data_IF_093427492065
#
_entry.id   IF_093427492065
#
_cell.length_a   1.000
_cell.length_b   1.000
_cell.length_c   1.000
_cell.angle_alpha   90.00
_cell.angle_beta   90.00
_cell.angle_gamma   90.00
#
_symmetry.space_group_name_H-M   'P 1'
#
loop_
_entity.id
_entity.type
_entity.pdbx_description
1 polymer ?
#
# COMPACT_ATOMS: atom_id res chain seq x y z
N UNK A 1 -6.43 14.75 2.80
CA UNK A 1 -7.42 13.87 3.18
C UNK A 1 -7.36 12.12 3.64
N UNK A 2 -6.27 11.65 2.98
CA UNK A 2 -5.70 10.52 3.15
C UNK A 2 -5.17 10.41 4.59
N UNK A 3 -4.36 11.19 5.04
CA UNK A 3 -3.57 11.57 6.14
C UNK A 3 -5.12 12.15 7.04
N UNK A 4 -6.10 12.56 7.07
CA UNK A 4 -7.27 13.25 7.94
C UNK A 4 -8.27 12.25 8.29
N UNK A 5 -7.85 11.18 7.17
CA UNK A 5 -9.34 9.91 7.44
C UNK A 5 -8.07 8.82 8.51
N UNK A 6 -6.75 8.86 8.07
CA UNK A 6 -5.99 8.15 8.82
C UNK A 6 -6.05 8.60 10.16
N UNK A 7 -5.76 9.81 10.43
CA UNK A 7 -6.01 10.55 12.01
C UNK A 7 -7.36 10.16 12.46
N UNK A 8 -8.65 10.20 11.87
CA UNK A 8 -9.87 10.10 12.43
C UNK A 8 -10.11 8.09 12.78
N UNK A 9 -9.36 7.29 11.98
CA UNK A 9 -9.12 6.27 12.30
C UNK A 9 -8.44 5.64 13.57
N UNK A 10 -7.29 6.41 14.20
CA UNK A 10 -6.32 6.20 15.20
C UNK A 10 -7.35 7.13 16.37
N UNK A 11 -8.32 8.24 15.96
CA UNK A 11 -9.01 8.56 17.04
C UNK A 11 -10.20 7.99 17.42
N UNK A 12 -10.98 7.12 16.58
CA UNK A 12 -11.61 6.11 16.65
C UNK A 12 -11.14 4.95 17.18
N UNK A 13 -9.96 4.49 16.90
CA UNK A 13 -9.29 3.07 17.85
C UNK A 13 -9.13 3.40 19.25
N UNK A 14 -8.23 4.97 19.42
CA UNK A 14 -8.76 5.25 20.45
C UNK A 14 -9.52 5.44 21.54
N UNK A 15 -10.80 6.14 21.04
CA UNK A 15 -11.87 5.80 21.65
C UNK A 15 -12.52 4.78 22.00
N UNK A 16 -12.36 4.03 21.08
CA UNK A 16 -13.02 2.63 21.21
C UNK A 16 -12.17 1.74 22.24
N UNK A 17 -10.88 1.76 22.28
CA UNK A 17 -9.76 1.17 23.28
C UNK A 17 -10.61 1.88 24.90
N UNK A 18 -10.33 3.22 25.09
CA UNK A 18 -11.08 3.99 25.89
C UNK A 18 -12.17 2.96 26.89
N UNK A 19 -13.07 3.34 26.07
CA UNK A 19 -14.45 2.59 26.17
C UNK A 19 -14.58 1.25 26.58
N UNK A 20 -13.86 0.30 25.72
CA UNK A 20 -13.22 -0.89 26.21
C UNK A 20 -12.45 -1.45 27.97
N UNK A 21 -11.67 -0.01 27.95
CA UNK A 21 -11.07 -0.05 29.10
C UNK A 21 -11.78 0.20 30.14
N UNK A 22 -13.10 1.18 30.28
CA UNK A 22 -14.06 1.40 31.39
C UNK A 22 -14.86 0.43 31.33
N UNK A 23 -14.89 -0.03 30.53
CA UNK A 23 -16.01 -1.40 30.25
C UNK A 23 -15.34 -2.36 30.91
N UNK A 24 -14.26 -2.82 30.67
CA UNK A 24 -13.44 -3.98 31.28
C UNK A 24 -13.12 -3.74 32.80
N UNK A 25 -13.03 -2.34 33.42
CA UNK A 25 -12.92 -1.94 34.88
C UNK A 25 -13.72 -1.76 35.33
N UNK A 26 -15.09 -1.45 34.62
CA UNK A 26 -16.56 -2.13 35.45
C UNK A 26 -16.98 -3.47 35.28
N UNK A 27 -16.65 -4.02 34.66
CA UNK A 27 -16.56 -5.61 34.30
C UNK A 27 -15.80 -6.21 35.76
N UNK A 28 -15.04 -6.08 36.24
CA UNK A 28 -13.48 -6.70 37.24
C UNK A 28 -13.78 -6.36 38.14
N UNK A 29 -13.62 -4.86 38.47
CA UNK A 29 -13.93 -4.17 39.75
C UNK A 29 -15.39 -4.82 41.02
N UNK A 30 -16.17 -5.10 40.26
CA UNK A 30 -17.40 -5.74 41.09
C UNK A 30 -16.72 -7.23 41.42
N UNK A 31 -15.83 -7.89 40.34
CA UNK A 31 -15.82 -9.65 40.57
C UNK A 31 -14.47 -9.64 41.54
N UNK A 32 -13.62 -8.72 41.53
CA UNK A 32 -12.14 -8.85 41.80
C UNK A 32 -12.07 -7.90 42.77
N UNK A 33 -12.82 -7.22 43.65
CA UNK A 33 -12.44 -6.07 44.39
C UNK A 33 -11.44 -5.16 43.44
N UNK A 34 -10.62 -4.37 44.49
CA UNK A 34 -9.35 -3.29 43.89
C UNK A 34 -7.80 -3.93 44.14
N UNK A 35 -8.23 -5.75 43.89
CA UNK A 35 -6.98 -6.11 43.68
C UNK A 35 -6.60 -6.60 42.69
N UNK A 36 -7.00 -6.34 41.58
CA UNK A 36 -6.27 -6.41 39.96
C UNK A 36 -5.38 -4.63 39.86
N UNK A 37 -5.67 -3.99 40.64
CA UNK A 37 -5.24 -2.63 40.68
C UNK A 37 -3.38 -2.71 41.57
N UNK A 38 -3.92 -3.88 42.57
CA UNK A 38 -3.12 -4.19 43.49
C UNK A 38 -1.61 -4.46 42.79
N UNK A 39 -2.01 -5.12 41.69
CA UNK A 39 -1.10 -7.16 41.29
C UNK A 39 -0.65 -6.22 39.84
N UNK A 40 -0.26 -4.72 39.80
CA UNK A 40 0.55 -4.20 38.24
C UNK A 40 1.62 -3.58 39.22
N UNK A 41 1.99 -4.00 40.52
CA UNK A 41 2.83 -3.49 41.44
C UNK A 41 3.49 -4.31 42.11
N UNK A 42 3.26 -5.98 41.60
CA UNK A 42 4.62 -6.70 42.70
C UNK A 42 3.86 -8.18 42.59
N UNK A 43 2.26 -8.41 41.90
CA UNK A 43 1.78 -9.56 42.20
C UNK A 43 2.30 -10.68 41.17
N UNK A 44 2.71 -12.43 41.67
CA UNK A 44 3.05 -13.31 40.80
C UNK A 44 1.20 -14.03 40.21
N UNK A 45 1.73 -13.45 39.12
CA UNK A 45 0.65 -14.60 37.96
C UNK A 45 -0.76 -14.41 38.73
N UNK A 46 -1.78 -13.68 37.40
CA UNK A 46 -3.15 -14.16 37.66
C UNK A 46 -3.29 -15.65 36.75
N UNK A 47 -3.91 -16.46 38.74
CA UNK A 47 -4.47 -17.48 38.12
C UNK A 47 -5.75 -17.55 37.13
N UNK A 48 -5.03 -18.58 35.84
CA UNK A 48 -5.96 -18.20 35.05
C UNK A 48 -7.35 -18.87 35.23
N UNK A 49 -8.20 -18.38 35.36
CA UNK A 49 -9.72 -18.75 35.79
C UNK A 49 -10.20 -19.15 34.87
N UNK A 50 -9.77 -18.89 33.87
CA UNK A 50 -10.59 -19.60 32.41
C UNK A 50 -11.04 -21.38 32.25
N UNK A 51 -9.67 -22.10 33.13
CA UNK A 51 -9.81 -23.49 33.43
C UNK A 51 -11.03 -23.72 34.16
N UNK A 52 -12.05 -22.92 34.89
CA UNK A 52 -12.92 -23.85 35.09
C UNK A 52 -14.05 -22.78 34.89
N UNK A 53 -14.78 -22.54 33.61
CA UNK A 53 -15.75 -21.97 33.13
C UNK A 53 -16.97 -23.06 33.64
N UNK A 54 -17.72 -23.03 34.85
CA UNK A 54 -19.25 -23.23 34.96
C UNK A 54 -19.94 -22.39 34.20
N UNK A 55 -20.97 -23.21 34.20
CA UNK A 55 -22.07 -22.47 33.33
C UNK A 55 -22.67 -21.28 33.45
N UNK A 56 -22.78 -20.11 34.21
CA UNK A 56 -22.86 -18.93 34.63
C UNK A 56 -21.39 -17.88 34.05
N UNK A 57 -19.95 -18.93 34.08
CA UNK A 57 -19.33 -18.89 33.45
C UNK A 57 -19.10 -18.16 31.93
N UNK A 58 -19.34 -19.19 31.65
CA UNK A 58 -19.90 -19.09 29.95
C UNK A 58 -21.32 -17.89 29.50
N UNK A 59 -21.79 -17.65 30.38
CA UNK A 59 -22.86 -16.75 30.04
C UNK A 59 -21.95 -15.33 30.59
N UNK A 60 -21.31 -15.37 31.28
CA UNK A 60 -20.44 -14.36 31.11
C UNK A 60 -19.83 -13.88 30.13
N UNK A 61 -18.67 -14.97 29.75
CA UNK A 61 -18.17 -14.43 28.84
C UNK A 61 -18.86 -14.31 27.62
N UNK A 62 -20.08 -15.06 27.08
CA UNK A 62 -20.76 -14.53 26.31
C UNK A 62 -21.68 -13.11 26.10
N UNK A 63 -22.08 -12.46 27.65
CA UNK A 63 -22.14 -11.50 27.47
C UNK A 63 -21.30 -10.15 27.27
N UNK A 64 -19.69 -10.44 27.55
CA UNK A 64 -18.58 -9.93 28.06
C UNK A 64 -17.95 -9.17 25.94
N UNK A 65 -18.14 -10.75 25.63
CA UNK A 65 -17.78 -10.89 24.15
C UNK A 65 -18.85 -10.22 23.37
N UNK A 66 -20.11 -10.38 23.44
CA UNK A 66 -20.94 -9.16 22.92
C UNK A 66 -20.93 -8.14 23.42
N UNK A 67 -21.03 -7.67 24.56
CA UNK A 67 -20.87 -5.82 24.79
C UNK A 67 -19.34 -5.87 24.03
N UNK A 68 -18.53 -6.19 23.95
CA UNK A 68 -17.05 -5.51 22.97
C UNK A 68 -17.04 -5.49 21.52
N UNK A 69 -18.06 -6.45 21.09
CA UNK A 69 -18.41 -6.75 19.95
C UNK A 69 -19.52 -5.65 19.41
N UNK A 70 -20.51 -5.31 20.61
CA UNK A 70 -21.45 -3.85 19.90
C UNK A 70 -20.72 -2.97 20.47
N UNK A 71 -19.37 -2.37 20.79
CA UNK A 71 -18.54 -1.20 20.66
C UNK A 71 -17.98 -1.43 19.52
N UNK A 72 -16.98 -2.67 19.18
CA UNK A 72 -16.84 -2.62 17.49
C UNK A 72 -17.08 -1.69 16.52
N UNK A 73 -18.36 -2.38 16.89
CA UNK A 73 -19.70 -2.37 15.78
C UNK A 73 -20.06 -0.96 15.91
N UNK A 74 -19.80 -0.30 16.76
CA UNK A 74 -20.42 0.94 17.30
C UNK A 74 -19.18 1.99 16.57
N UNK A 75 -18.55 1.96 17.15
CA UNK A 75 -16.66 2.45 16.08
C UNK A 75 -16.60 2.21 15.02
N UNK A 76 -17.37 1.66 14.10
CA UNK A 76 -16.94 1.19 12.94
C UNK A 76 -18.12 2.04 12.15
N UNK A 77 -18.99 2.31 12.83
CA UNK A 77 -20.26 2.75 11.81
C UNK A 77 -20.14 4.48 12.12
N UNK A 78 -19.39 4.93 13.61
CA UNK A 78 -19.28 6.02 13.72
C UNK A 78 -18.10 6.82 12.68
N UNK A 79 -16.63 5.57 12.51
CA UNK A 79 -15.92 5.92 11.82
C UNK A 79 -16.85 6.01 9.84
N UNK A 80 -17.40 4.92 9.88
CA UNK A 80 -18.23 4.78 8.60
C UNK A 80 -18.49 6.51 8.11
N UNK A 81 -20.09 6.92 9.43
CA UNK A 81 -19.65 7.95 8.92
C UNK A 81 -19.02 9.57 9.04
N UNK A 82 -17.89 9.44 9.76
CA UNK A 82 -17.07 10.21 9.75
C UNK A 82 -15.90 10.23 8.56
N UNK A 83 -15.64 9.45 8.13
CA UNK A 83 -14.59 8.57 7.46
C UNK A 83 -14.93 9.77 6.13
N UNK A 84 -14.39 11.20 5.58
CA UNK A 84 -14.26 11.71 4.14
C UNK A 84 -14.29 11.43 3.08
N UNK A 85 -14.76 10.79 1.78
CA UNK A 85 -14.13 10.25 0.86
C UNK A 85 -13.19 10.96 0.33
N UNK A 86 -11.56 11.23 -0.15
CA UNK A 86 -10.97 12.03 -0.60
C UNK A 86 -11.83 13.24 -1.50
N UNK A 87 -11.33 14.98 -0.94
CA UNK A 87 -12.29 15.68 -1.71
C UNK A 87 -10.93 15.96 -3.01
N UNK A 88 -10.75 15.12 -4.05
CA UNK A 88 -10.05 15.45 -5.09
C UNK A 88 -10.98 17.17 -5.53
N UNK A 89 -9.86 17.70 -6.25
CA UNK A 89 -10.25 18.79 -6.91
C UNK A 89 -11.89 18.66 -7.93
N UNK A 90 -12.46 19.77 -8.18
CA UNK A 90 -13.76 19.16 -8.27
C UNK A 90 -13.62 18.64 -10.27
N UNK A 91 -12.97 19.44 -10.86
CA UNK A 91 -12.15 19.46 -12.14
C UNK A 91 -12.00 17.46 -11.97
N UNK A 92 -10.83 17.15 -11.52
CA UNK A 92 -10.17 16.20 -11.68
C UNK A 92 -10.70 14.92 -11.06
N UNK A 93 -12.44 15.45 -10.51
CA UNK A 93 -13.32 14.17 -9.85
C UNK A 93 -14.22 14.22 -10.80
N UNK A 94 -14.11 14.85 -12.01
CA UNK A 94 -15.07 15.43 -12.97
C UNK A 94 -14.41 14.03 -14.14
N UNK A 95 -13.24 14.53 -14.42
CA UNK A 95 -12.09 13.88 -15.23
C UNK A 95 -12.49 12.01 -14.64
N UNK A 96 -12.31 11.92 -13.70
CA UNK A 96 -12.36 10.60 -13.27
C UNK A 96 -13.82 9.72 -13.12
N UNK A 97 -14.36 10.33 -13.42
CA UNK A 97 -16.30 9.93 -13.31
C UNK A 97 -16.58 9.95 -14.69
N UNK A 98 -15.78 10.77 -15.84
CA UNK A 98 -15.82 10.19 -16.89
C UNK A 98 -15.24 9.03 -17.73
N UNK A 99 -14.24 8.61 -17.20
CA UNK A 99 -12.96 7.93 -17.51
C UNK A 99 -13.12 6.41 -17.06
N UNK A 100 -12.84 6.00 -18.21
CA UNK A 100 -12.89 4.44 -18.24
C UNK A 100 -11.61 4.21 -18.37
N UNK A 101 -11.20 2.62 -17.82
CA UNK A 101 -9.90 2.25 -17.67
C UNK A 101 -10.33 0.62 -18.28
N UNK A 102 -9.77 0.63 -19.50
CA UNK A 102 -9.75 -0.59 -20.34
C UNK A 102 -8.36 -1.31 -20.23
N UNK A 103 -8.15 -2.79 -19.88
CA UNK A 103 -7.40 -3.91 -20.02
C UNK A 103 -7.26 -4.44 -20.73
N UNK A 104 -6.03 -5.51 -20.94
CA UNK A 104 -6.08 -6.70 -22.02
C UNK A 104 -5.90 -6.34 -23.04
N UNK A 105 -5.45 -5.22 -24.05
CA UNK A 105 -4.75 -4.59 -24.97
C UNK A 105 -3.72 -5.96 -25.04
N UNK A 106 -3.46 -6.84 -26.54
CA UNK A 106 -2.74 -7.06 -26.39
C UNK A 106 -1.21 -6.47 -26.64
N UNK A 107 -0.50 -7.20 -25.51
CA UNK A 107 0.79 -6.58 -25.40
C UNK A 107 1.79 -7.09 -26.09
N UNK A 108 1.83 -9.05 -26.27
CA UNK A 108 2.64 -9.27 -26.80
C UNK A 108 2.23 -10.77 -28.16
N UNK A 109 2.74 -10.98 -29.31
CA UNK A 109 2.27 -11.43 -30.51
C UNK A 109 2.14 -12.85 -29.44
N UNK A 110 1.21 -13.89 -29.58
CA UNK A 110 1.32 -15.15 -28.89
C UNK A 110 1.96 -16.26 -29.67
N UNK A 111 2.15 -15.66 -31.23
CA UNK A 111 3.30 -16.72 -32.18
C UNK A 111 4.41 -16.78 -31.55
N UNK A 112 4.69 -15.49 -31.85
CA UNK A 112 6.62 -14.78 -31.84
C UNK A 112 7.12 -14.80 -30.23
N UNK A 113 5.81 -14.63 -29.26
CA UNK A 113 6.50 -14.20 -28.06
C UNK A 113 7.05 -12.61 -27.74
N UNK A 114 7.05 -11.86 -29.21
CA UNK A 114 7.46 -10.85 -29.12
C UNK A 114 6.86 -9.72 -28.72
N UNK A 115 7.41 -8.01 -28.06
CA UNK A 115 6.62 -7.16 -27.54
C UNK A 115 6.32 -6.66 -29.22
N UNK A 116 4.86 -6.37 -29.19
CA UNK A 116 4.32 -5.38 -29.80
C UNK A 116 5.37 -3.38 -29.89
N UNK A 117 5.85 -2.93 -30.97
CA UNK A 117 6.86 -1.95 -30.89
C UNK A 117 6.00 -0.90 -31.81
N UNK A 118 5.31 -0.10 -31.04
CA UNK A 118 4.66 0.95 -32.60
C UNK A 118 5.43 2.26 -32.55
N UNK A 119 5.07 3.02 -33.75
CA UNK A 119 5.16 4.48 -33.73
C UNK A 119 4.30 5.11 -33.34
N UNK A 120 4.32 6.74 -32.86
CA UNK A 120 3.30 7.49 -32.72
C UNK A 120 1.93 7.67 -33.38
N UNK A 121 1.99 7.79 -34.49
CA UNK A 121 1.09 6.93 -35.93
C UNK A 121 0.67 5.88 -35.74
N UNK A 122 0.83 4.53 -34.94
CA UNK A 122 0.11 3.53 -34.82
C UNK A 122 -0.75 3.35 -34.02
N UNK A 123 -0.11 4.13 -32.15
CA UNK A 123 -0.93 4.56 -31.28
C UNK A 123 -2.40 5.41 -31.82
N UNK A 124 -1.71 6.30 -32.70
CA UNK A 124 -3.07 7.12 -33.39
C UNK A 124 -4.24 5.83 -34.08
N UNK A 125 -3.38 5.11 -35.04
CA UNK A 125 -4.50 4.11 -35.68
C UNK A 125 -5.22 3.69 -34.18
N UNK A 126 -4.40 2.68 -33.73
CA UNK A 126 -5.53 2.35 -32.28
C UNK A 126 -6.45 2.68 -31.34
N UNK A 127 -5.50 4.33 -31.15
CA UNK A 127 -6.95 5.08 -30.63
C UNK A 127 -7.94 5.32 -31.34
N UNK A 128 -7.91 5.88 -32.85
CA UNK A 128 -9.14 5.75 -33.13
C UNK A 128 -9.83 4.72 -33.74
N UNK A 129 -9.34 3.60 -33.79
CA UNK A 129 -9.84 2.31 -34.38
C UNK A 129 -10.36 2.04 -32.78
N UNK A 130 -10.41 1.60 -32.15
CA UNK A 130 -11.09 1.85 -30.41
C UNK A 130 -11.95 3.10 -30.60
N UNK A 131 -11.69 4.32 -30.92
CA UNK A 131 -12.93 5.42 -30.96
C UNK A 131 -13.72 4.67 -31.49
N UNK A 132 -13.74 4.50 -32.97
CA UNK A 132 -15.02 4.07 -33.83
C UNK A 132 -15.60 3.05 -33.43
N UNK A 133 -14.92 1.83 -32.95
CA UNK A 133 -15.73 0.77 -31.93
C UNK A 133 -16.83 1.06 -30.96
N UNK A 134 -15.86 1.89 -29.92
CA UNK A 134 -16.78 2.58 -28.45
C UNK A 134 -18.04 3.59 -29.16
N UNK A 135 -17.82 4.13 -29.84
CA UNK A 135 -18.94 4.96 -30.83
C UNK A 135 -19.84 3.99 -31.69
N UNK A 136 -19.58 3.24 -32.39
CA UNK A 136 -20.88 1.92 -32.60
C UNK A 136 -21.66 1.44 -31.54
N UNK A 137 -20.63 1.12 -30.63
CA UNK A 137 -21.32 0.38 -29.46
C UNK A 137 -22.49 1.25 -29.13
N UNK A 138 -22.34 2.03 -28.87
CA UNK A 138 -22.97 3.72 -28.30
C UNK A 138 -23.90 3.70 -29.44
N UNK A 139 -23.71 4.08 -30.01
CA UNK A 139 -25.01 3.82 -31.91
C UNK A 139 -25.78 3.07 -31.39
N UNK A 140 -25.24 1.40 -31.25
CA UNK A 140 -26.56 0.30 -31.24
C UNK A 140 -27.11 0.47 -30.67
N UNK A 141 -27.14 0.56 -29.35
CA UNK A 141 -27.89 0.86 -28.10
C UNK A 141 -29.11 1.66 -28.08
N UNK A 142 -28.99 2.54 -28.98
CA UNK A 142 -30.07 3.71 -29.29
C UNK A 142 -29.70 4.75 -28.28
N UNK A 143 -28.75 4.88 -27.32
CA UNK A 143 -28.79 5.77 -26.71
C UNK A 143 -28.54 7.14 -27.31
N UNK A 144 -28.31 6.95 -27.92
CA UNK A 144 -27.98 8.91 -29.74
C UNK A 144 -29.10 8.95 -29.82
N UNK A 145 -30.17 7.98 -30.29
CA UNK A 145 -30.89 8.17 -31.04
C UNK A 145 -32.19 8.68 -29.85
N UNK A 146 -32.30 8.80 -28.67
CA UNK A 146 -33.64 8.91 -27.80
C UNK A 146 -33.32 10.95 -27.62
N UNK A 147 -32.02 11.65 -27.79
CA UNK A 147 -31.45 12.55 -27.74
C UNK A 147 -31.54 13.58 -28.72
N UNK A 148 -32.27 14.18 -29.39
CA UNK A 148 -32.95 15.21 -30.31
C UNK A 148 -31.83 15.03 -31.53
N UNK A 149 -32.30 15.93 -32.38
CA UNK A 149 -31.59 16.50 -33.68
C UNK A 149 -30.52 17.40 -33.28
N UNK A 150 -29.67 17.72 -32.15
CA UNK A 150 -28.38 17.83 -32.18
C UNK A 150 -27.85 16.27 -31.53
N UNK A 151 -27.35 15.39 -32.56
CA UNK A 151 -26.44 14.57 -32.58
C UNK A 151 -25.06 14.66 -33.03
N UNK A 152 -24.93 15.89 -32.26
CA UNK A 152 -23.55 16.14 -32.08
C UNK A 152 -22.83 14.73 -31.57
N UNK A 153 -21.52 14.89 -32.78
CA UNK A 153 -20.66 13.52 -32.18
C UNK A 153 -20.11 13.62 -31.52
N UNK A 154 -20.36 12.33 -30.33
CA UNK A 154 -20.16 11.51 -28.77
C UNK A 154 -18.64 11.69 -28.98
N UNK A 155 -18.05 13.53 -28.52
CA UNK A 155 -16.70 13.87 -28.20
C UNK A 155 -15.96 12.63 -27.06
N UNK A 156 -15.48 12.29 -27.71
CA UNK A 156 -14.43 11.10 -26.92
C UNK A 156 -13.48 11.36 -26.70
N UNK A 157 -12.18 11.37 -25.94
CA UNK A 157 -10.79 11.08 -25.46
C UNK A 157 -10.61 9.86 -25.36
N UNK A 158 -9.62 9.18 -25.90
CA UNK A 158 -9.00 8.13 -26.03
C UNK A 158 -7.93 8.02 -25.77
N UNK A 159 -7.30 7.74 -24.60
CA UNK A 159 -5.35 7.65 -24.81
C UNK A 159 -4.83 5.89 -24.31
N UNK A 160 -4.65 5.97 -25.16
CA UNK A 160 -4.03 4.81 -25.05
C UNK A 160 -2.39 4.70 -24.43
N UNK A 161 -2.23 3.61 -23.13
CA UNK A 161 -1.27 4.47 -22.84
C UNK A 161 0.32 3.59 -23.17
N UNK A 162 0.95 4.30 -23.42
CA UNK A 162 2.27 3.14 -23.84
C UNK A 162 3.17 2.52 -22.38
N UNK A 163 4.21 1.86 -23.07
CA UNK A 163 5.14 1.48 -21.41
C UNK A 163 5.59 2.12 -21.14
N UNK A 164 5.61 2.92 -19.57
CA UNK A 164 6.15 4.18 -19.42
C UNK A 164 7.46 3.76 -18.50
N UNK A 165 8.48 2.51 -18.47
CA UNK A 165 9.19 2.55 -17.50
C UNK A 165 10.29 2.72 -17.89
N UNK A 166 10.96 2.64 -18.96
CA UNK A 166 12.28 3.18 -19.01
C UNK A 166 12.46 4.79 -19.33
N UNK A 167 10.98 5.41 -19.57
CA UNK A 167 10.70 6.86 -19.74
C UNK A 167 11.01 7.45 -18.55
N UNK A 168 9.95 6.71 -17.38
CA UNK A 168 9.90 7.25 -16.06
C UNK A 168 11.29 7.29 -15.78
N UNK A 169 11.59 6.30 -15.62
CA UNK A 169 12.91 5.61 -14.98
C UNK A 169 14.12 7.37 -15.40
N UNK A 170 14.58 7.56 -16.40
CA UNK A 170 14.78 8.26 -17.29
C UNK A 170 14.75 9.57 -16.64
N UNK A 171 13.31 10.36 -17.06
CA UNK A 171 12.49 11.04 -16.58
C UNK A 171 12.63 11.56 -15.21
N UNK A 172 12.72 10.35 -13.90
CA UNK A 172 13.04 10.58 -12.79
C UNK A 172 14.12 11.13 -12.50
N UNK A 173 15.57 10.42 -13.22
CA UNK A 173 16.86 10.45 -13.13
C UNK A 173 17.19 11.86 -13.91
N UNK A 174 16.54 12.72 -14.44
CA UNK A 174 16.46 13.94 -14.90
C UNK A 174 15.98 14.47 -14.24
N UNK A 175 14.87 14.41 -13.79
CA UNK A 175 14.53 15.25 -12.21
C UNK A 175 15.75 15.36 -11.30
N UNK A 176 15.79 14.32 -10.15
CA UNK A 176 16.87 14.52 -9.37
C UNK A 176 18.06 14.88 -10.00
N UNK A 177 18.41 14.84 -11.05
CA UNK A 177 19.86 15.12 -11.50
C UNK A 177 19.89 16.97 -11.34
N UNK A 178 18.66 17.37 -11.92
CA UNK A 178 18.55 18.93 -12.07
C UNK A 178 17.92 19.21 -10.63
N UNK A 179 17.39 18.85 -9.77
CA UNK A 179 17.48 19.49 -8.04
C UNK A 179 18.96 19.53 -8.09
N UNK A 180 19.23 18.00 -8.15
CA UNK A 180 20.71 18.15 -7.25
C UNK A 180 22.16 18.99 -7.89
N UNK A 181 21.59 19.42 -9.17
CA UNK A 181 22.36 21.12 -10.00
C UNK A 181 22.24 21.73 -9.52
N UNK A 182 20.39 22.33 -8.87
CA UNK A 182 20.46 23.30 -8.40
C UNK A 182 20.46 23.78 -7.38
N UNK A 183 20.24 22.53 -6.36
CA UNK A 183 21.10 22.23 -4.89
C UNK A 183 22.76 22.80 -5.03
N UNK A 184 23.49 22.27 -6.24
CA UNK A 184 25.33 22.54 -5.40
C UNK A 184 25.27 24.14 -6.90
N UNK A 185 24.25 24.54 -7.40
CA UNK A 185 24.38 26.34 -7.85
C UNK A 185 23.94 27.20 -6.94
N UNK A 186 23.39 26.77 -5.94
CA UNK A 186 22.73 27.43 -4.62
C UNK A 186 23.96 27.49 -3.36
N UNK A 187 24.41 26.71 -3.25
CA UNK A 187 25.97 26.25 -2.75
C UNK A 187 27.02 27.11 -3.04
N UNK A 188 26.98 27.17 -3.54
CA UNK A 188 28.39 27.54 -5.05
C UNK A 188 28.02 29.12 -4.87
N UNK A 189 26.99 29.84 -4.80
CA UNK A 189 26.20 30.79 -4.82
C UNK A 189 26.18 31.43 -3.52
N UNK A 190 26.53 30.80 -2.44
CA UNK A 190 26.96 31.42 -1.07
C UNK A 190 28.56 32.19 -0.50
N UNK A 191 28.59 33.39 -0.14
CA UNK A 191 29.78 33.57 -0.23
C UNK A 191 30.55 32.92 1.00
N UNK A 192 31.54 32.79 0.74
CA UNK A 192 32.38 31.69 1.61
C UNK A 192 33.71 31.64 2.16
N UNK A 193 34.24 31.73 3.42
CA UNK A 193 35.27 32.36 3.90
C UNK A 193 36.21 31.05 3.95
N UNK A 194 37.76 30.85 4.24
CA UNK A 194 38.95 30.21 4.22
C UNK A 194 39.18 28.92 3.36
N UNK A 195 40.57 28.85 3.40
CA UNK A 195 41.38 27.60 2.18
C UNK A 195 40.27 26.64 2.48
N UNK A 196 39.76 25.64 3.19
CA UNK A 196 38.72 24.58 3.57
C UNK A 196 37.96 24.53 2.55
N UNK A 197 36.93 26.06 2.14
CA UNK A 197 35.88 26.21 1.83
C UNK A 197 35.82 26.69 0.02
N UNK A 198 37.36 27.02 0.25
CA UNK A 198 38.03 27.24 -1.65
C UNK A 198 38.23 25.51 -2.24
N UNK A 199 38.68 24.90 -1.33
CA UNK A 199 38.90 23.57 -1.13
C UNK A 199 37.46 22.67 -1.93
N UNK A 200 36.62 23.16 -1.14
CA UNK A 200 35.25 22.18 -1.03
C UNK A 200 34.45 22.91 -2.29
N UNK A 201 34.96 24.54 -2.57
CA UNK A 201 34.58 24.92 -3.89
C UNK A 201 34.75 24.28 -5.00
N UNK A 202 36.05 24.36 -5.23
CA UNK A 202 36.83 23.56 -6.62
C UNK A 202 36.12 22.32 -6.71
N UNK A 203 35.93 21.25 -5.18
CA UNK A 203 35.42 19.84 -5.96
C UNK A 203 33.94 20.22 -6.32
N UNK A 204 33.42 20.86 -5.92
CA UNK A 204 32.16 20.98 -6.36
C UNK A 204 31.71 21.60 -7.58
N UNK A 205 32.23 22.50 -8.13
CA UNK A 205 32.07 22.79 -9.28
C UNK A 205 32.99 21.90 -10.17
N UNK A 206 33.81 21.12 -9.73
CA UNK A 206 33.94 19.86 -10.62
C UNK A 206 32.94 18.81 -10.76
N UNK A 207 32.31 18.36 -9.44
CA UNK A 207 31.18 17.87 -9.54
C UNK A 207 29.79 18.29 -10.77
N UNK A 208 29.52 19.70 -10.90
CA UNK A 208 28.51 20.74 -10.93
C UNK A 208 29.03 20.43 -12.74
N UNK A 209 30.21 19.93 -12.96
CA UNK A 209 30.92 20.16 -14.37
C UNK A 209 30.00 18.62 -14.78
N UNK A 210 30.28 17.55 -14.20
CA UNK A 210 30.07 16.55 -14.37
C UNK A 210 28.56 16.17 -14.23
N UNK A 211 27.81 16.68 -13.88
CA UNK A 211 26.44 16.50 -13.29
C UNK A 211 25.35 17.87 -14.30
N UNK A 212 25.94 18.48 -15.27
CA UNK A 212 25.59 19.09 -16.47
C UNK A 212 25.73 18.31 -17.36
N UNK A 213 26.80 17.46 -17.58
CA UNK A 213 26.89 16.21 -18.61
C UNK A 213 25.90 15.83 -18.44
N UNK A 214 25.72 14.91 -17.34
CA UNK A 214 24.88 13.82 -17.21
C UNK A 214 23.28 14.59 -17.49
N UNK A 215 23.06 15.53 -17.02
CA UNK A 215 21.68 16.33 -17.30
C UNK A 215 21.68 16.16 -18.70
N UNK A 216 22.38 16.69 -19.49
CA UNK A 216 22.71 16.85 -21.33
C UNK A 216 22.44 15.10 -21.49
N UNK A 217 23.03 14.45 -20.90
CA UNK A 217 22.66 13.33 -21.72
C UNK A 217 21.44 12.57 -21.49
N UNK A 218 20.58 12.80 -20.16
CA UNK A 218 19.72 12.73 -20.19
C UNK A 218 18.72 13.15 -20.61
N UNK A 219 18.37 14.21 -20.73
CA UNK A 219 17.94 14.72 -21.85
C UNK A 219 18.04 14.37 -23.03
N UNK A 220 18.78 14.40 -24.04
CA UNK A 220 19.10 13.43 -25.17
C UNK A 220 18.50 12.62 -24.85
N UNK A 221 18.29 11.50 -24.05
CA UNK A 221 18.01 9.87 -24.16
C UNK A 221 16.33 10.21 -24.05
N UNK A 222 15.92 11.24 -22.96
CA UNK A 222 14.52 11.37 -23.23
C UNK A 222 13.84 11.59 -24.41
N UNK A 223 14.54 12.68 -25.21
CA UNK A 223 14.36 13.20 -26.42
C UNK A 223 14.61 12.37 -27.61
N UNK A 224 14.79 11.49 -27.41
CA UNK A 224 15.50 9.43 -28.41
C UNK A 224 14.00 8.98 -27.95
N UNK A 225 13.99 8.52 -27.08
CA UNK A 225 12.50 7.86 -26.18
C UNK A 225 11.46 8.41 -26.92
N UNK A 226 11.04 9.69 -27.19
CA UNK A 226 9.99 10.69 -27.48
C UNK A 226 9.80 10.18 -28.85
N UNK A 227 11.10 9.85 -29.84
CA UNK A 227 10.81 9.35 -31.45
C UNK A 227 10.97 8.10 -31.79
N UNK A 228 11.66 7.21 -30.65
CA UNK A 228 11.59 6.13 -30.43
C UNK A 228 10.37 5.03 -30.34
N UNK A 229 10.61 3.87 -31.24
CA UNK A 229 8.90 2.84 -31.01
C UNK A 229 9.44 2.71 -29.75
N UNK A 230 7.46 3.03 -29.22
CA UNK A 230 7.05 2.64 -27.89
C UNK A 230 6.30 1.17 -27.92
N UNK A 231 6.41 0.52 -26.46
CA UNK A 231 5.54 -0.81 -26.04
C UNK A 231 4.28 -0.37 -26.18
N UNK A 232 3.36 -1.68 -26.32
CA UNK A 232 2.02 -1.09 -25.63
C UNK A 232 1.74 -1.42 -24.19
N UNK A 233 1.47 -0.66 -23.29
CA UNK A 233 0.88 -1.32 -22.12
C UNK A 233 0.27 -2.41 -21.74
N UNK A 234 -0.73 -2.58 -22.71
CA UNK A 234 -2.12 -3.26 -22.40
C UNK A 234 -3.55 -2.65 -22.11
N UNK A 235 -3.02 -1.45 -21.60
CA UNK A 235 -4.14 -0.18 -20.88
C UNK A 235 -4.80 0.72 -21.70
N UNK A 236 -5.44 1.00 -21.76
CA UNK A 236 -6.32 2.51 -22.20
C UNK A 236 -7.02 3.19 -21.80
N UNK A 237 -7.12 4.52 -21.17
CA UNK A 237 -8.10 5.43 -20.58
C UNK A 237 -9.14 6.14 -21.50
N UNK A 238 -9.85 5.87 -21.24
CA UNK A 238 -11.21 6.49 -22.27
C UNK A 238 -11.81 7.22 -21.31
N UNK A 239 -11.60 8.78 -21.93
CA UNK A 239 -12.71 9.55 -21.32
C UNK A 239 -13.69 10.07 -21.98
N UNK A 240 -14.98 10.23 -21.84
CA UNK A 240 -16.41 10.33 -22.37
C UNK A 240 -16.59 12.08 -22.18
N UNK A 241 -17.29 12.86 -22.38
CA UNK A 241 -18.12 13.72 -22.38
C UNK A 241 -18.90 13.75 -21.20
N UNK A 242 -19.58 12.87 -20.97
CA UNK A 242 -20.45 12.17 -19.87
C UNK A 242 -20.45 11.11 -19.32
N UNK A 243 -20.65 10.99 -17.95
CA UNK A 243 -20.27 9.86 -17.30
C UNK A 243 -21.18 8.72 -17.37
N UNK A 244 -22.56 9.46 -18.04
CA UNK A 244 -23.43 8.60 -18.43
C UNK A 244 -23.20 7.09 -19.49
N UNK A 245 -22.50 7.72 -20.20
CA UNK A 245 -21.51 6.68 -21.74
C UNK A 245 -20.32 5.84 -20.76
N UNK A 246 -20.08 6.35 -20.52
CA UNK A 246 -18.99 5.11 -19.07
C UNK A 246 -20.26 4.58 -18.27
N UNK A 247 -21.13 4.83 -17.86
CA UNK A 247 -21.77 4.12 -16.85
C UNK A 247 -22.36 2.63 -17.61
N UNK A 248 -22.57 3.07 -19.33
CA UNK A 248 -23.50 2.09 -19.84
C UNK A 248 -22.38 1.08 -20.19
N UNK A 249 -21.44 1.11 -20.16
CA UNK A 249 -20.26 0.27 -20.58
C UNK A 249 -19.73 -0.63 -18.87
N UNK A 250 -20.43 0.12 -17.74
CA UNK A 250 -20.04 -0.81 -16.66
C UNK A 250 -21.49 -1.67 -16.54
N UNK A 251 -22.24 -1.23 -17.14
CA UNK A 251 -23.89 -1.67 -16.37
C UNK A 251 -23.72 -3.13 -16.70
N UNK A 252 -23.68 -4.30 -17.05
CA UNK A 252 -23.32 -5.35 -16.84
C UNK A 252 -23.66 -5.88 -15.55
N UNK A 253 -24.87 -5.75 -15.34
CA UNK A 253 -25.96 -6.50 -14.18
C UNK A 253 -25.18 -7.09 -13.64
N UNK A 254 -24.60 -7.01 -12.52
CA UNK A 254 -23.98 -8.40 -12.10
C UNK A 254 -25.36 -8.90 -11.16
N UNK A 255 -25.07 -10.36 -11.39
CA UNK A 255 -26.62 -11.51 -11.42
C UNK A 255 -25.79 -10.96 -9.47
N UNK A 256 -27.17 -11.05 -8.59
CA UNK A 256 -26.70 -11.10 -6.72
C UNK A 256 -25.58 -11.17 -5.99
N UNK A 257 -24.74 -12.49 -7.05
CA UNK A 257 -23.75 -13.50 -6.95
C UNK A 257 -22.25 -13.06 -7.23
N UNK A 258 -22.10 -12.36 -8.31
CA UNK A 258 -21.28 -11.95 -9.11
C UNK A 258 -20.36 -10.58 -7.96
N UNK A 259 -19.34 -10.69 -7.58
CA UNK A 259 -18.53 -10.05 -6.50
C UNK A 259 -17.47 -9.53 -8.04
N UNK A 260 -17.91 -9.47 -9.43
CA UNK A 260 -16.97 -8.86 -10.36
C UNK A 260 -17.47 -7.40 -10.47
N UNK A 261 -15.98 -6.21 -10.53
CA UNK A 261 -16.38 -4.88 -10.48
C UNK A 261 -15.75 -4.68 -11.74
N UNK A 262 -15.86 -5.22 -12.93
CA UNK A 262 -15.23 -5.11 -14.19
C UNK A 262 -16.99 -5.85 -15.37
N UNK A 263 -16.59 -4.94 -16.56
CA UNK A 263 -17.68 -5.40 -17.36
C UNK A 263 -16.72 -6.12 -18.37
N UNK A 264 -17.29 -6.87 -19.26
CA UNK A 264 -16.21 -7.24 -21.01
C UNK A 264 -16.57 -5.98 -21.82
N UNK A 265 -15.59 -6.03 -22.97
CA UNK A 265 -15.92 -5.36 -24.27
C UNK A 265 -15.04 -5.81 -25.18
N UNK A 266 -15.95 -6.22 -26.54
CA UNK A 266 -15.03 -6.97 -27.55
C UNK A 266 -15.06 -5.92 -28.83
N UNK A 267 -14.06 -5.99 -28.81
CA UNK A 267 -13.27 -5.17 -30.06
C UNK A 267 -14.43 -5.26 -31.65
N UNK A 268 -14.40 -6.57 -32.05
CA UNK A 268 -15.54 -6.76 -32.74
C UNK A 268 -15.17 -6.62 -34.54
N UNK A 269 -13.82 -6.30 -34.60
CA UNK A 269 -13.15 -5.15 -35.44
C UNK A 269 -11.79 -6.09 -35.74
N UNK A 270 -11.34 -6.65 -37.20
CA UNK A 270 -10.14 -7.01 -37.36
C UNK A 270 -8.89 -6.10 -37.26
N UNK A 271 -7.87 -6.17 -36.91
CA UNK A 271 -6.93 -6.85 -36.13
C UNK A 271 -7.48 -7.50 -35.04
N UNK A 272 -8.05 -6.76 -34.19
CA UNK A 272 -8.46 -7.42 -32.78
C UNK A 272 -10.00 -7.64 -32.63
N UNK A 273 -10.19 -8.68 -33.46
CA UNK A 273 -11.88 -9.29 -33.45
C UNK A 273 -11.78 -9.96 -32.23
N UNK A 274 -10.73 -10.87 -31.82
CA UNK A 274 -11.24 -11.65 -30.96
C UNK A 274 -10.65 -11.26 -29.26
N UNK A 275 -10.03 -10.11 -29.13
CA UNK A 275 -9.89 -9.41 -28.43
C UNK A 275 -10.65 -8.80 -27.41
N UNK A 276 -10.74 -9.48 -26.09
CA UNK A 276 -11.81 -9.13 -25.34
C UNK A 276 -10.94 -7.92 -24.12
N UNK A 277 -11.38 -6.88 -23.93
CA UNK A 277 -11.23 -5.95 -22.92
C UNK A 277 -12.09 -5.81 -21.80
N UNK A 278 -11.32 -5.31 -20.65
CA UNK A 278 -12.19 -5.56 -19.16
C UNK A 278 -12.21 -3.81 -19.09
N UNK A 279 -13.28 -3.93 -19.22
CA UNK A 279 -13.64 -2.54 -18.37
C UNK A 279 -13.84 -1.93 -17.02
N UNK A 280 -13.22 -1.64 -16.39
CA UNK A 280 -13.35 -0.86 -15.10
C UNK A 280 -13.67 0.65 -15.06
N UNK A 281 -13.48 1.30 -14.03
CA UNK A 281 -13.76 2.65 -13.73
C UNK A 281 -12.19 3.21 -13.17
N UNK A 282 -11.99 4.10 -14.18
CA UNK A 282 -10.55 4.47 -13.66
C UNK A 282 -9.86 4.75 -12.60
N UNK A 283 -9.05 4.43 -12.33
CA UNK A 283 -7.96 5.34 -10.66
C UNK A 283 -8.02 6.63 -10.94
N UNK A 284 -7.75 7.34 -10.02
CA UNK A 284 -7.33 8.28 -10.02
C UNK A 284 -6.09 8.65 -10.49
N UNK A 285 -5.20 9.50 -11.48
CA UNK A 285 -3.90 9.38 -12.07
C UNK A 285 -2.88 9.32 -10.87
N UNK A 286 -3.04 9.87 -9.56
CA UNK A 286 -2.28 9.32 -8.99
C UNK A 286 -1.94 8.12 -8.42
N UNK A 287 -3.14 7.58 -7.81
CA UNK A 287 -3.14 6.33 -7.77
C UNK A 287 -3.10 4.85 -8.77
N UNK A 288 -2.89 5.52 -9.91
CA UNK A 288 -2.54 4.57 -11.32
C UNK A 288 -0.51 4.05 -10.89
N UNK A 289 -0.67 3.30 -10.62
CA UNK A 289 0.78 2.39 -10.88
C UNK A 289 1.35 2.44 -12.51
N UNK A 290 1.98 3.46 -12.60
CA UNK A 290 1.97 3.48 -14.27
C UNK A 290 2.72 2.90 -14.31
N UNK A 291 3.90 1.53 -13.89
CA UNK A 291 5.11 1.04 -14.33
C UNK A 291 4.81 -0.28 -13.62
N UNK A 292 3.16 -0.47 -13.69
CA UNK A 292 2.52 -1.91 -13.86
C UNK A 292 2.02 -2.40 -14.36
N UNK A 293 1.70 -1.01 -15.48
CA UNK A 293 0.16 -1.17 -16.50
C UNK A 293 0.56 -2.44 -17.47
N UNK A 294 1.52 -2.64 -17.63
CA UNK A 294 2.42 -3.31 -18.63
C UNK A 294 2.16 -5.33 -18.27
N UNK A 295 1.68 -5.26 -16.92
CA UNK A 295 1.70 -6.46 -15.94
C UNK A 295 0.48 -7.72 -16.58
N UNK A 296 0.38 -8.38 -17.07
CA UNK A 296 -0.96 -9.05 -17.31
C UNK A 296 -1.83 -9.80 -16.29
N UNK A 297 -2.26 -10.02 -15.97
CA UNK A 297 -3.02 -10.77 -15.00
C UNK A 297 -2.79 -12.24 -14.68
N UNK A 298 -1.95 -13.04 -15.56
CA UNK A 298 -1.21 -14.30 -15.34
C UNK A 298 -0.71 -13.82 -14.46
N UNK A 299 0.73 -12.94 -14.95
CA UNK A 299 1.79 -12.44 -14.53
C UNK A 299 1.96 -12.17 -13.04
N UNK A 300 0.53 -10.87 -12.85
CA UNK A 300 0.00 -10.80 -11.83
C UNK A 300 0.16 -11.71 -10.60
N UNK A 301 -0.80 -12.67 -11.15
CA UNK A 301 -1.23 -14.15 -10.08
C UNK A 301 -0.47 -14.88 -9.60
N UNK A 302 0.85 -14.98 -10.83
CA UNK A 302 2.16 -15.49 -10.48
C UNK A 302 3.01 -15.00 -9.01
N UNK A 303 2.98 -14.03 -9.81
CA UNK A 303 3.66 -12.63 -8.50
C UNK A 303 2.98 -12.93 -7.49
N UNK A 304 1.79 -13.15 -7.14
CA UNK A 304 0.90 -12.52 -5.91
C UNK A 304 1.23 -14.08 -5.38
N UNK A 305 1.26 -15.43 -5.52
CA UNK A 305 1.49 -16.60 -5.57
C UNK A 305 2.88 -16.70 -4.78
N UNK A 306 3.75 -16.15 -5.65
CA UNK A 306 4.82 -16.07 -5.15
C UNK A 306 5.54 -14.99 -3.89
N UNK A 307 5.09 -14.38 -3.93
CA UNK A 307 4.98 -13.39 -2.75
C UNK A 307 3.59 -13.79 -1.60
N UNK A 308 2.89 -14.93 -1.67
CA UNK A 308 2.12 -15.29 -1.09
C UNK A 308 3.40 -16.49 0.35
N UNK A 309 3.45 -17.38 -0.82
CA UNK A 309 4.46 -18.39 -0.64
C UNK A 309 5.78 -17.82 -0.19
N UNK A 310 6.43 -16.64 -0.17
CA UNK A 310 7.57 -16.33 0.22
C UNK A 310 7.32 -15.25 2.08
N UNK A 311 5.98 -14.93 1.76
CA UNK A 311 5.47 -14.26 3.33
C UNK A 311 4.88 -15.78 4.51
N UNK A 312 4.77 -16.49 3.45
CA UNK A 312 4.31 -18.44 4.47
C UNK A 312 5.64 -18.38 4.73
N UNK A 313 6.58 -18.37 4.43
CA UNK A 313 8.30 -18.98 4.85
C UNK A 313 8.41 -17.86 5.66
N UNK A 314 8.51 -16.60 4.98
CA UNK A 314 8.61 -15.31 6.26
C UNK A 314 8.06 -15.94 7.59
N UNK A 315 6.65 -15.93 7.46
CA UNK A 315 6.30 -16.62 8.73
C UNK A 315 6.36 -16.88 9.67
N UNK A 316 6.45 -18.39 8.97
CA UNK A 316 7.44 -19.98 9.52
C UNK A 316 8.48 -19.26 10.03
N UNK A 317 9.44 -18.66 9.64
CA UNK A 317 10.57 -18.52 10.11
C UNK A 317 10.89 -17.48 11.45
N UNK A 318 9.51 -16.15 11.49
CA UNK A 318 9.43 -15.49 12.26
C UNK A 318 8.78 -15.93 13.76
N UNK A 319 7.71 -16.67 13.32
CA UNK A 319 6.89 -17.54 14.05
C UNK A 319 7.54 -18.37 15.51
N UNK A 320 8.51 -19.04 14.73
CA UNK A 320 9.90 -20.10 15.31
C UNK A 320 10.39 -19.21 16.54
N UNK A 321 11.04 -17.67 16.27
CA UNK A 321 11.38 -17.72 17.48
C UNK A 321 10.51 -17.18 18.15
N UNK A 322 9.15 -16.54 17.81
CA UNK A 322 8.52 -16.43 19.02
C UNK A 322 8.14 -17.50 20.22
N UNK A 323 7.50 -18.69 19.33
CA UNK A 323 7.34 -19.67 19.83
C UNK A 323 8.54 -20.44 21.10
N UNK A 324 10.12 -20.16 20.33
CA UNK A 324 11.38 -20.01 21.31
C UNK A 324 11.38 -19.62 22.48
N UNK A 325 11.29 -18.08 22.27
CA UNK A 325 11.06 -17.08 22.96
C UNK A 325 9.76 -17.55 24.22
N UNK A 326 9.06 -17.99 23.90
CA UNK A 326 7.65 -17.85 24.89
C UNK A 326 7.92 -19.20 25.31
N UNK A 327 8.98 -20.53 24.89
CA UNK A 327 9.36 -21.60 26.14
C UNK A 327 10.11 -21.23 26.50
N UNK A 328 11.48 -20.27 26.07
CA UNK A 328 12.44 -19.90 26.82
C UNK A 328 11.48 -19.06 28.44
N UNK A 329 10.57 -18.44 28.55
CA UNK A 329 10.01 -18.26 29.94
C UNK A 329 9.47 -19.45 31.07
N UNK A 330 9.34 -20.75 30.15
CA UNK A 330 9.03 -22.28 30.88
C UNK A 330 10.56 -22.43 31.63
N UNK A 331 11.92 -22.31 30.99
CA UNK A 331 13.22 -22.34 31.50
C UNK A 331 14.06 -21.22 32.22
N UNK A 332 13.18 -20.19 31.90
CA UNK A 332 13.66 -18.81 32.47
C UNK A 332 13.75 -18.97 34.20
N UNK A 333 12.84 -19.69 34.62
CA UNK A 333 13.17 -19.89 36.47
C UNK A 333 13.90 -20.70 37.06
N UNK A 334 14.29 -21.73 36.34
CA UNK A 334 15.80 -22.73 36.26
C UNK A 334 16.63 -21.87 35.95
N UNK A 335 16.90 -21.07 34.96
CA UNK A 335 17.93 -19.81 34.69
C UNK A 335 18.11 -19.10 35.70
N UNK A 336 16.93 -18.17 35.98
CA UNK A 336 16.94 -17.19 37.68
C UNK A 336 17.53 -18.08 38.72
N UNK A 337 17.31 -19.37 39.10
CA UNK A 337 18.00 -20.33 40.17
C UNK A 337 19.43 -20.42 39.99
N UNK A 338 19.65 -21.13 38.46
CA UNK A 338 21.19 -21.18 38.41
C UNK A 338 21.68 -19.43 38.60
N UNK A 339 21.35 -18.26 38.03
CA UNK A 339 21.82 -17.08 37.75
C UNK A 339 21.72 -16.63 39.52
N UNK A 340 20.86 -17.18 40.63
CA UNK A 340 20.94 -16.33 41.50
C UNK A 340 21.92 -17.67 42.00
N UNK A 341 22.48 -18.79 42.21
CA UNK A 341 23.12 -19.43 42.77
C UNK A 341 24.76 -19.35 42.02
N UNK A 342 25.11 -18.80 41.10
CA UNK A 342 26.44 -18.34 40.47
C UNK A 342 26.87 -16.93 41.22
N UNK A 343 25.41 -16.04 41.29
CA UNK A 343 25.55 -14.45 42.00
C UNK A 343 26.07 -14.74 43.56
N UNK A 344 25.40 -15.51 44.07
CA UNK A 344 25.46 -15.98 45.87
C UNK A 344 27.37 -16.64 45.52
N UNK A 345 27.79 -17.19 44.77
CA UNK A 345 28.66 -17.93 44.94
C UNK A 345 30.08 -16.77 44.49
N UNK A 346 29.57 -16.13 43.66
CA UNK A 346 30.62 -14.74 43.31
C UNK A 346 30.34 -13.08 43.85
N UNK A 347 29.72 -12.92 44.71
CA UNK A 347 29.37 -12.31 46.02
C UNK A 347 31.07 -12.57 46.93
N UNK A 348 32.08 -11.96 45.78
CA UNK A 348 33.24 -12.16 47.11
C UNK A 348 33.61 -10.28 46.73
N UNK A 349 34.13 -9.58 47.61
CA UNK A 349 33.95 -8.31 47.92
C UNK A 349 35.22 -7.46 47.07
N UNK A 350 35.36 -8.15 45.83
CA UNK A 350 35.96 -7.47 44.55
C UNK A 350 35.30 -7.67 42.77
N UNK A 351 34.33 -8.13 43.01
CA UNK A 351 33.92 -7.92 41.75
C UNK A 351 33.28 -6.69 41.34
N UNK A 352 34.23 -6.24 40.54
CA UNK A 352 34.04 -4.73 39.40
C UNK A 352 32.60 -4.24 39.29
N UNK A 353 32.05 -5.12 39.20
CA UNK A 353 30.41 -4.87 38.25
C UNK A 353 29.12 -4.29 39.26
N UNK A 354 29.43 -4.37 40.88
CA UNK A 354 28.56 -3.77 41.47
C UNK A 354 26.82 -3.47 41.52
N UNK A 355 26.20 -4.56 41.05
CA UNK A 355 25.09 -4.87 40.44
C UNK A 355 24.43 -6.03 40.76
N UNK A 356 23.51 -5.93 42.11
CA UNK A 356 22.62 -6.83 43.01
C UNK A 356 22.20 -8.17 41.81
N UNK A 357 22.13 -9.07 42.43
CA UNK A 357 21.62 -10.43 42.07
C UNK A 357 20.39 -9.92 40.90
N UNK A 358 19.75 -9.16 41.97
CA UNK A 358 18.77 -8.69 41.62
C UNK A 358 17.91 -8.01 39.85
N UNK A 359 19.26 -7.24 40.03
CA UNK A 359 19.20 -6.53 38.49
C UNK A 359 19.76 -7.55 37.38
N UNK A 360 20.24 -8.72 37.11
CA UNK A 360 20.55 -9.99 36.47
C UNK A 360 19.58 -10.55 36.37
N UNK A 361 18.43 -11.08 37.75
CA UNK A 361 17.07 -11.98 37.48
C UNK A 361 15.87 -10.99 36.72
N UNK A 362 16.47 -9.26 36.99
CA UNK A 362 15.54 -8.58 36.41
C UNK A 362 15.97 -8.52 35.02
N UNK A 363 16.86 -8.08 34.75
CA UNK A 363 17.25 -8.39 32.94
C UNK A 363 17.22 -9.45 32.64
N UNK A 364 17.35 -10.80 32.78
CA UNK A 364 17.16 -11.87 32.03
C UNK A 364 15.74 -11.93 31.83
N UNK A 365 14.27 -11.45 32.65
CA UNK A 365 13.33 -11.39 32.93
C UNK A 365 12.76 -10.75 31.43
N UNK A 366 13.47 -9.87 30.97
CA UNK A 366 13.29 -8.73 29.81
C UNK A 366 13.46 -9.43 28.88
N UNK A 367 14.14 -10.76 28.64
CA UNK A 367 15.15 -10.75 27.66
C UNK A 367 14.15 -11.32 26.41
N UNK A 368 13.54 -11.92 26.69
CA UNK A 368 11.80 -12.54 25.55
C UNK A 368 11.46 -10.94 25.06
N UNK A 369 11.13 -9.76 25.86
CA UNK A 369 10.84 -9.06 25.28
C UNK A 369 11.84 -8.40 24.21
N UNK A 370 12.79 -7.77 24.89
CA UNK A 370 14.11 -7.19 23.89
C UNK A 370 14.49 -8.55 22.67
N UNK A 371 13.86 -9.10 22.80
CA UNK A 371 14.51 -9.95 21.43
C UNK A 371 13.55 -10.17 20.66
N UNK A 372 12.01 -10.12 20.87
CA UNK A 372 11.14 -9.66 19.97
C UNK A 372 10.70 -8.48 19.41
N UNK A 373 11.39 -7.45 20.36
CA UNK A 373 11.51 -6.38 20.38
C UNK A 373 13.09 -5.84 18.35
N UNK A 374 14.31 -6.58 19.04
CA UNK A 374 14.99 -6.85 17.87
C UNK A 374 14.84 -7.52 16.57
N UNK A 375 14.18 -8.17 16.33
CA UNK A 375 13.19 -9.12 15.25
C UNK A 375 12.18 -8.29 14.77
N UNK A 376 11.17 -7.53 15.56
CA UNK A 376 10.26 -6.94 15.36
C UNK A 376 10.79 -5.52 14.18
N UNK A 377 11.96 -5.27 15.09
CA UNK A 377 12.74 -3.78 14.49
C UNK A 377 13.65 -4.22 12.95
N UNK A 378 13.44 -5.49 12.70
CA UNK A 378 14.20 -6.10 11.56
C UNK A 378 13.57 -6.26 10.49
N UNK A 379 11.96 -6.08 10.58
CA UNK A 379 10.88 -6.09 9.87
C UNK A 379 10.25 -5.28 9.17
N UNK A 380 10.09 -4.00 9.94
CA UNK A 380 9.99 -2.96 10.22
C UNK A 380 10.77 -1.87 9.06
#
# INVERSE_FOLDING_TARGET
AVASNYLLVLEECRNSFLLQTALSALATVPLWGLSPIALGFGGTGVNNTAIELNAAGLVLLCLDTAVRGLVALAGVERLRRRMRRPAFRGRDRELVRRTLWLSGLPVYDMETSRSFLFDDSAFERISKDLKEALTEDLLLEGHVARANEDAKRVEMLVHVAPVVDEWHRVSRDLHNAEERLEAFRTLLAQPRRGIVAWCKAAKHSRELVVLLDVVSKLRRELKRMEGDRKRLSGAAFVTFEHARHRDHFLREKPQCWQCRRYAQFTFGRPPFASVTLTCTRAPHPDDVNWLNLHVGLRTQALRAVGFIVLLFVAMVVLVTPVTYSSQIRMILPVLQDRVSAIGRSLERPHFLWGRSVDFWCSMTSQLPALTLMAINSLLL
#
